data_IF_903696964029
#
_entry.id   IF_903696964029
#
_cell.length_a   1.000
_cell.length_b   1.000
_cell.length_c   1.000
_cell.angle_alpha   90.00
_cell.angle_beta   90.00
_cell.angle_gamma   90.00
#
_symmetry.space_group_name_H-M   'P 1'
#
loop_
_entity.id
_entity.type
_entity.pdbx_description
1 polymer ?
#
# COMPACT_ATOMS: atom_id res chain seq x y z
N UNK A 1 5.35 -14.10 16.15
CA UNK A 1 4.43 -13.41 16.00
C UNK A 1 4.21 -12.72 14.49
N UNK A 2 2.85 -12.95 13.79
CA UNK A 2 2.73 -13.04 12.38
C UNK A 2 2.41 -11.49 12.42
N UNK A 3 2.72 -10.60 11.44
CA UNK A 3 2.28 -9.38 10.82
C UNK A 3 0.75 -9.40 10.46
N UNK A 4 -0.08 -9.00 10.57
CA UNK A 4 -1.42 -8.43 9.52
C UNK A 4 -0.74 -7.95 8.39
N UNK A 5 -1.82 -8.36 7.02
CA UNK A 5 -1.52 -8.04 5.84
C UNK A 5 -3.14 -7.00 5.49
N UNK A 6 -3.06 -6.26 5.27
CA UNK A 6 -4.06 -5.14 4.32
C UNK A 6 -3.87 -4.76 3.10
N UNK A 7 -4.86 -5.00 2.91
CA UNK A 7 -4.96 -4.54 1.23
C UNK A 7 -6.33 -3.73 1.04
N UNK A 8 -6.00 -2.88 -0.32
CA UNK A 8 -7.23 -1.90 -0.53
C UNK A 8 -7.20 -1.70 -2.17
N UNK A 9 -8.15 -1.45 -2.69
CA UNK A 9 -8.21 -1.00 -4.54
C UNK A 9 -7.81 -2.39 -5.30
N UNK A 10 -7.73 -2.13 -6.77
CA UNK A 10 -7.02 -2.76 -7.58
C UNK A 10 -5.55 -3.86 -7.08
N UNK A 11 -5.81 -4.83 -7.44
CA UNK A 11 -4.56 -5.93 -8.23
C UNK A 11 -3.56 -5.70 -9.09
N UNK A 12 -2.28 -5.62 -9.06
CA UNK A 12 -1.46 -4.77 -10.15
C UNK A 12 -2.55 -6.50 -11.56
N UNK A 13 -2.76 -7.08 -11.62
CA UNK A 13 -3.50 -8.01 -12.64
C UNK A 13 -5.13 -7.57 -13.05
N UNK A 14 -5.81 -6.93 -12.00
CA UNK A 14 -7.00 -6.29 -12.44
C UNK A 14 -6.54 -4.88 -13.15
N UNK A 15 -5.31 -4.21 -12.42
CA UNK A 15 -5.01 -2.80 -13.39
C UNK A 15 -4.76 -3.09 -14.53
N UNK A 16 -3.73 -4.03 -14.75
CA UNK A 16 -3.32 -4.72 -16.43
C UNK A 16 -4.16 -4.92 -17.03
N UNK A 17 -4.93 -5.83 -16.38
CA UNK A 17 -6.19 -6.29 -17.44
C UNK A 17 -7.25 -5.03 -17.97
N UNK A 18 -7.68 -3.96 -17.16
CA UNK A 18 -8.25 -3.13 -17.40
C UNK A 18 -7.68 -2.13 -18.83
N UNK A 19 -6.14 -2.43 -19.22
CA UNK A 19 -5.53 -1.60 -19.97
C UNK A 19 -5.10 -0.63 -19.54
N UNK A 20 -4.36 -0.58 -18.41
CA UNK A 20 -3.90 0.72 -17.60
C UNK A 20 -2.45 0.63 -17.44
N UNK A 21 -1.70 1.26 -17.92
CA UNK A 21 -0.62 1.61 -17.75
C UNK A 21 -0.06 2.16 -16.25
N UNK A 22 0.19 0.97 -15.55
CA UNK A 22 0.78 0.89 -13.93
C UNK A 22 2.14 1.23 -13.62
N UNK A 23 2.65 1.73 -12.79
CA UNK A 23 3.76 1.54 -12.12
C UNK A 23 3.60 0.98 -10.76
N UNK A 24 4.27 0.27 -9.95
CA UNK A 24 4.30 -0.30 -9.27
C UNK A 24 5.67 -0.26 -8.16
N UNK A 25 5.42 0.37 -7.09
CA UNK A 25 6.74 0.58 -5.78
C UNK A 25 6.00 0.15 -4.66
N UNK A 26 7.26 -0.69 -3.69
CA UNK A 26 7.07 -1.78 -2.98
C UNK A 26 8.33 -0.74 -1.64
N UNK A 27 8.21 -0.72 -0.67
CA UNK A 27 9.45 -0.10 0.06
C UNK A 27 9.54 -0.44 1.60
N UNK A 28 10.28 -1.29 2.31
CA UNK A 28 10.72 -1.40 3.39
C UNK A 28 10.17 -0.81 4.50
N UNK A 29 9.59 -1.32 5.45
CA UNK A 29 8.83 -0.55 6.56
C UNK A 29 9.83 -0.31 7.12
N UNK A 30 10.70 -0.84 7.53
CA UNK A 30 11.99 -0.76 8.13
C UNK A 30 13.00 1.17 7.64
N UNK A 31 12.77 1.18 6.35
CA UNK A 31 13.40 2.23 5.60
C UNK A 31 12.55 3.73 5.89
N UNK A 32 11.28 3.50 6.32
CA UNK A 32 10.06 4.68 6.67
C UNK A 32 11.07 5.95 7.42
N UNK A 33 10.74 6.69 6.98
CA UNK A 33 11.19 7.89 8.00
C UNK A 33 10.33 8.05 8.49
N UNK A 34 9.23 8.63 8.16
CA UNK A 34 7.70 8.68 8.84
C UNK A 34 6.90 7.83 9.55
N UNK A 35 7.48 6.61 9.33
CA UNK A 35 6.65 5.66 10.16
C UNK A 35 7.38 4.96 11.69
N UNK A 36 7.17 6.02 12.46
CA UNK A 36 7.89 5.66 13.97
C UNK A 36 7.36 4.85 14.85
N UNK A 37 6.17 4.57 14.50
CA UNK A 37 5.40 3.30 15.13
C UNK A 37 6.03 1.97 14.92
N UNK A 38 6.37 1.42 13.94
CA UNK A 38 6.88 -0.06 13.97
C UNK A 38 8.05 -0.26 14.81
N UNK A 39 9.14 0.68 14.57
CA UNK A 39 10.35 1.40 15.30
C UNK A 39 9.91 1.16 16.94
N UNK A 40 9.19 1.92 17.53
CA UNK A 40 8.51 2.68 18.70
C UNK A 40 8.09 1.09 19.57
N UNK A 41 7.97 -0.10 18.93
CA UNK A 41 7.27 -1.14 19.58
C UNK A 41 8.21 -2.66 18.66
N UNK A 42 9.16 -1.96 18.32
CA UNK A 42 10.02 -2.94 17.88
C UNK A 42 9.83 -4.19 17.05
N UNK A 43 9.00 -3.97 16.11
CA UNK A 43 8.84 -4.64 14.92
C UNK A 43 8.49 -4.15 14.03
N UNK A 44 10.20 -3.34 13.30
CA UNK A 44 9.99 -2.59 11.80
C UNK A 44 10.26 -3.20 10.63
N UNK A 45 9.76 -5.10 10.42
CA UNK A 45 10.05 -5.78 9.65
C UNK A 45 8.60 -5.26 8.68
N UNK A 46 8.72 -5.52 7.31
CA UNK A 46 7.51 -5.53 6.36
C UNK A 46 7.66 -4.66 5.62
N UNK A 47 6.33 -4.67 4.62
CA UNK A 47 6.66 -4.33 3.39
C UNK A 47 5.28 -3.54 3.04
N UNK A 48 5.41 -2.44 2.34
CA UNK A 48 4.24 -1.18 2.14
C UNK A 48 4.35 -1.57 0.19
N UNK A 49 3.38 -1.94 -0.27
CA UNK A 49 3.13 -2.11 -1.63
C UNK A 49 2.31 -0.37 -2.20
N UNK A 50 2.51 0.16 -3.63
CA UNK A 50 1.53 1.17 -4.12
C UNK A 50 1.36 0.40 -5.51
N UNK A 51 -0.02 0.42 -6.28
CA UNK A 51 0.05 0.30 -7.02
C UNK A 51 -0.75 1.94 -7.78
N UNK A 52 -0.12 2.53 -8.85
CA UNK A 52 -0.35 3.76 -8.82
C UNK A 52 -0.69 3.82 -10.83
N UNK A 53 -1.44 5.04 -11.36
CA UNK A 53 -1.65 4.96 -12.38
C UNK A 53 -0.55 5.72 -13.19
N UNK A 54 -0.09 5.16 -14.04
CA UNK A 54 1.03 5.73 -14.67
C UNK A 54 0.90 6.92 -15.10
N UNK A 55 -0.30 7.48 -15.82
CA UNK A 55 -0.43 9.00 -16.76
C UNK A 55 -1.01 9.51 -15.45
N UNK A 56 -2.19 9.29 -14.77
CA UNK A 56 -2.69 10.39 -13.86
C UNK A 56 -2.35 9.83 -12.09
N UNK A 57 -0.92 9.34 -12.09
CA UNK A 57 -0.11 9.22 -10.63
C UNK A 57 -1.02 8.63 -9.66
N UNK A 58 -2.94 8.67 -9.98
CA UNK A 58 -3.48 8.04 -8.81
C UNK A 58 -3.41 6.70 -8.37
N UNK A 59 -3.56 7.06 -6.70
CA UNK A 59 -3.32 5.52 -6.22
C UNK A 59 -4.69 4.31 -6.98
N UNK A 60 -4.31 3.61 -7.02
CA UNK A 60 -5.19 2.32 -7.60
C UNK A 60 -5.30 1.11 -6.38
N UNK A 61 -4.20 0.98 -5.64
CA UNK A 61 -4.67 -0.22 -5.32
C UNK A 61 -3.08 -0.16 -4.03
N UNK A 62 -3.38 -0.79 -2.94
CA UNK A 62 -2.17 -0.63 -1.76
C UNK A 62 -1.97 -2.42 -1.28
N UNK A 63 -0.74 -2.57 -0.71
CA UNK A 63 -1.01 -3.80 0.48
C UNK A 63 -0.05 -3.53 1.07
N UNK A 64 -0.49 -3.43 2.51
CA UNK A 64 0.36 -2.79 3.52
C UNK A 64 0.69 -4.49 4.51
N UNK A 65 2.29 -4.97 5.12
CA UNK A 65 2.01 -5.99 5.35
C UNK A 65 3.30 -5.01 6.81
N UNK A 66 2.77 -4.87 7.79
CA UNK A 66 3.23 -4.55 9.07
C UNK A 66 2.53 -4.19 9.94
N UNK A 67 3.18 -3.56 11.13
CA UNK A 67 1.87 -3.19 12.58
C UNK A 67 0.86 -2.57 12.13
N UNK A 68 -0.02 -2.75 12.83
CA UNK A 68 -1.21 -2.10 12.65
C UNK A 68 -1.85 -1.30 11.20
N UNK A 69 -1.88 -2.81 10.16
CA UNK A 69 -2.43 -2.31 8.59
C UNK A 69 -3.74 -2.45 8.55
N UNK A 70 -4.56 -3.23 9.45
CA UNK A 70 -5.71 -2.88 9.43
C UNK A 70 -6.25 -1.73 9.58
N UNK A 71 -5.87 -0.68 10.40
CA UNK A 71 -5.63 0.77 10.60
C UNK A 71 -5.15 1.87 9.28
N UNK A 72 -4.16 1.58 8.88
CA UNK A 72 -3.37 1.91 7.88
C UNK A 72 -4.05 2.16 6.72
N UNK A 73 -4.28 1.70 5.92
CA UNK A 73 -4.95 0.54 5.58
C UNK A 73 -6.28 1.73 4.56
N UNK A 74 -7.37 1.91 6.34
CA UNK A 74 -8.14 3.18 5.57
C UNK A 74 -7.44 4.56 5.84
N UNK A 75 -6.73 4.83 6.04
CA UNK A 75 -5.93 6.09 5.18
C UNK A 75 -5.84 6.37 3.75
N UNK A 76 -5.73 5.17 3.65
CA UNK A 76 -5.14 4.82 1.94
C UNK A 76 -6.44 4.80 1.19
N UNK A 77 -7.32 3.76 1.67
CA UNK A 77 -8.76 3.96 1.33
C UNK A 77 -9.31 5.26 0.59
N UNK A 78 -9.48 5.90 1.91
CA UNK A 78 -9.67 7.47 1.55
C UNK A 78 -8.88 8.18 0.40
N UNK A 79 -8.35 8.09 -0.19
CA UNK A 79 -7.32 8.75 -1.07
C UNK A 79 -7.60 7.90 -2.79
N UNK A 80 -8.31 6.78 -2.14
CA UNK A 80 -8.48 6.28 -3.36
C UNK A 80 -9.59 6.87 -4.30
N UNK A 81 -9.31 6.93 -5.99
CA UNK A 81 -10.43 7.99 -6.94
C UNK A 81 -11.10 6.89 -6.73
N UNK A 82 -12.26 6.91 -6.75
CA UNK A 82 -13.60 6.13 -7.43
C UNK A 82 -13.18 6.27 -8.95
N UNK A 83 -13.69 4.78 -9.07
CA UNK A 83 -13.79 4.40 -10.66
C UNK A 83 -15.37 4.69 -11.19
N UNK A 84 -14.14 5.90 -12.29
CA UNK A 84 -15.36 6.75 -12.79
C UNK A 84 -15.44 5.40 -14.14
#
# INVERSE_FOLDING_TARGET
MTRPLASVGLSETEARQSGRSVLVTSVPVASIAVMPRPKIVGDPRGLIKFLVDAESHQILGATLYCVDSQELINAVFAQLKPLS
#
